data_IF_978721248266
#
_entry.id   IF_978721248266
#
_cell.length_a   1.000
_cell.length_b   1.000
_cell.length_c   1.000
_cell.angle_alpha   90.00
_cell.angle_beta   90.00
_cell.angle_gamma   90.00
#
_symmetry.space_group_name_H-M   'P 1'
#
loop_
_entity.id
_entity.type
_entity.pdbx_description
1 polymer ?
#
# COMPACT_ATOMS: atom_id res chain seq x y z
N UNK A 1 25.51 -9.20 -3.26
CA UNK A 1 24.84 -9.78 -2.52
C UNK A 1 24.11 -11.14 -3.27
N UNK A 2 24.29 -12.37 -3.43
CA UNK A 2 24.04 -13.31 -4.13
C UNK A 2 22.58 -13.54 -3.67
N UNK A 3 21.37 -12.87 -2.43
CA UNK A 3 20.42 -13.12 -2.10
C UNK A 3 19.53 -13.86 -3.41
N UNK A 4 19.46 -13.50 -4.43
CA UNK A 4 18.80 -13.46 -5.56
C UNK A 4 19.45 -14.03 -6.92
N UNK A 5 19.11 -15.51 -7.16
CA UNK A 5 19.82 -15.86 -8.24
C UNK A 5 19.43 -14.79 -9.82
N UNK A 6 20.32 -14.25 -10.69
CA UNK A 6 19.83 -13.58 -11.39
C UNK A 6 18.81 -12.33 -11.48
N UNK A 7 19.22 -11.56 -10.46
CA UNK A 7 18.26 -9.83 -11.18
C UNK A 7 18.88 -9.37 -11.88
N UNK A 8 17.49 -8.81 -12.84
CA UNK A 8 17.42 -7.67 -13.63
C UNK A 8 18.52 -6.72 -14.00
N UNK A 9 19.35 -6.10 -14.28
CA UNK A 9 19.94 -4.89 -14.37
C UNK A 9 18.69 -3.50 -14.39
N UNK A 10 18.67 -2.84 -12.93
CA UNK A 10 17.54 -1.44 -12.70
C UNK A 10 17.97 -0.58 -13.64
N UNK A 11 19.33 -0.11 -14.39
CA UNK A 11 19.39 0.52 -15.49
C UNK A 11 19.11 0.32 -16.81
N UNK A 12 19.17 -0.88 -16.74
CA UNK A 12 18.37 -1.42 -18.26
C UNK A 12 16.43 -1.20 -18.21
N UNK A 13 16.07 -1.55 -17.16
CA UNK A 13 14.55 -1.11 -17.16
C UNK A 13 14.50 0.47 -17.14
N UNK A 14 15.21 1.11 -16.02
CA UNK A 14 15.11 2.56 -15.92
C UNK A 14 14.98 2.92 -17.73
N UNK A 15 16.02 2.38 -18.65
CA UNK A 15 16.53 2.69 -20.03
C UNK A 15 14.91 2.95 -20.91
N UNK A 16 14.53 1.40 -20.41
CA UNK A 16 13.24 1.23 -21.35
C UNK A 16 12.17 2.09 -20.86
N UNK A 17 11.73 1.75 -19.44
CA UNK A 17 10.64 3.00 -18.87
C UNK A 17 10.86 4.49 -19.42
N UNK A 18 12.25 4.96 -19.57
CA UNK A 18 11.92 6.02 -19.94
C UNK A 18 11.82 6.34 -21.50
N UNK A 19 11.82 5.65 -22.52
CA UNK A 19 11.60 5.74 -23.60
C UNK A 19 9.70 5.17 -23.99
N UNK A 20 9.22 4.12 -22.70
CA UNK A 20 8.17 4.11 -22.85
C UNK A 20 6.78 3.97 -22.41
N UNK A 21 7.36 4.79 -21.04
CA UNK A 21 6.37 5.44 -20.21
C UNK A 21 6.36 6.63 -19.65
N UNK A 22 5.44 7.17 -19.97
CA UNK A 22 5.18 8.93 -19.68
C UNK A 22 5.93 9.10 -17.91
N UNK A 23 5.77 10.36 -17.23
CA UNK A 23 6.49 10.94 -16.43
C UNK A 23 5.50 10.64 -15.10
N UNK A 24 4.30 10.26 -16.04
CA UNK A 24 2.96 9.74 -14.58
C UNK A 24 2.69 8.54 -14.91
N UNK A 25 3.37 7.49 -15.43
CA UNK A 25 2.91 6.14 -15.64
C UNK A 25 3.11 4.96 -14.85
N UNK A 26 1.72 4.46 -14.31
CA UNK A 26 1.94 3.28 -13.62
C UNK A 26 1.99 1.60 -14.51
N UNK A 27 3.16 1.58 -13.36
CA UNK A 27 4.16 0.20 -14.19
C UNK A 27 3.78 -1.25 -13.24
N UNK A 28 3.13 -2.26 -13.70
CA UNK A 28 2.79 -3.16 -13.26
C UNK A 28 3.29 -4.17 -13.52
N UNK A 29 3.59 -5.25 -12.52
CA UNK A 29 4.66 -6.38 -12.72
C UNK A 29 4.25 -7.23 -11.85
N UNK A 30 3.95 -8.62 -12.28
CA UNK A 30 3.34 -9.34 -11.36
C UNK A 30 4.33 -10.34 -10.97
N UNK A 31 5.45 -10.09 -11.57
CA UNK A 31 6.47 -11.46 -11.26
C UNK A 31 7.61 -10.72 -10.42
N UNK A 32 7.29 -9.47 -9.67
CA UNK A 32 8.19 -8.21 -9.09
C UNK A 32 9.64 -9.26 -8.45
N UNK A 33 9.61 -10.27 -8.10
CA UNK A 33 10.96 -11.06 -7.52
C UNK A 33 11.68 -10.19 -7.17
N UNK A 34 13.24 -10.13 -7.07
CA UNK A 34 13.85 -9.43 -6.64
C UNK A 34 13.60 -7.97 -6.38
N UNK A 35 12.25 -7.42 -6.95
CA UNK A 35 12.27 -5.89 -6.70
C UNK A 35 12.85 -5.05 -7.86
N UNK A 36 13.32 -5.36 -8.87
CA UNK A 36 14.15 -4.54 -9.95
C UNK A 36 13.36 -3.22 -10.58
N UNK A 37 12.14 -3.83 -10.87
CA UNK A 37 11.36 -3.39 -11.50
C UNK A 37 10.61 -1.50 -10.71
N UNK A 38 10.68 -2.17 -9.01
CA UNK A 38 10.34 -0.75 -8.66
C UNK A 38 11.78 0.01 -8.29
N UNK A 39 12.63 -0.42 -8.04
CA UNK A 39 14.06 0.00 -8.21
C UNK A 39 14.28 1.04 -9.13
N UNK A 40 14.09 0.63 -10.61
CA UNK A 40 14.31 1.30 -11.85
C UNK A 40 13.44 2.10 -11.47
N UNK A 41 12.11 2.32 -11.26
CA UNK A 41 11.23 3.45 -11.71
C UNK A 41 11.55 4.72 -10.13
N UNK A 42 11.71 4.21 -9.05
CA UNK A 42 12.53 4.83 -8.16
C UNK A 42 13.65 5.83 -8.82
N UNK A 43 14.32 5.17 -9.17
CA UNK A 43 15.45 5.94 -9.47
C UNK A 43 15.70 6.42 -10.54
N UNK A 44 14.53 6.51 -11.77
CA UNK A 44 14.46 7.08 -12.93
C UNK A 44 13.59 8.23 -12.47
N UNK A 45 12.44 8.00 -11.61
CA UNK A 45 11.90 9.41 -10.91
C UNK A 45 12.59 10.56 -10.14
N UNK A 46 13.36 10.13 -9.44
CA UNK A 46 14.33 10.79 -8.63
C UNK A 46 15.66 11.47 -9.94
N UNK A 47 15.94 10.72 -10.92
CA UNK A 47 16.70 11.43 -12.22
C UNK A 47 16.07 12.64 -13.14
N UNK A 48 14.53 12.26 -13.40
CA UNK A 48 13.87 13.20 -14.63
C UNK A 48 12.72 13.77 -13.83
N UNK A 49 12.77 13.35 -12.14
CA UNK A 49 11.30 14.06 -11.50
C UNK A 49 10.19 13.74 -11.55
N UNK A 50 10.10 12.86 -12.46
CA UNK A 50 8.51 12.01 -12.72
C UNK A 50 8.08 11.85 -11.18
N UNK A 51 6.89 11.48 -11.50
CA UNK A 51 6.21 10.94 -10.42
C UNK A 51 5.34 9.39 -11.06
N UNK A 52 5.80 9.08 -11.76
CA UNK A 52 5.55 7.10 -11.99
C UNK A 52 5.24 6.13 -10.80
N UNK A 53 4.95 5.52 -10.89
CA UNK A 53 4.29 4.88 -9.84
C UNK A 53 4.65 3.07 -10.39
N UNK A 54 5.21 1.91 -9.20
CA UNK A 54 5.46 0.73 -9.54
C UNK A 54 4.41 0.26 -9.02
N UNK A 55 4.22 -1.26 -9.30
CA UNK A 55 2.69 -2.03 -8.53
C UNK A 55 3.70 -3.17 -8.75
N UNK A 56 4.07 -3.86 -7.54
CA UNK A 56 4.97 -5.33 -8.08
C UNK A 56 3.87 -6.53 -6.93
N UNK A 57 3.73 -7.08 -8.08
CA UNK A 57 3.02 -8.42 -7.29
C UNK A 57 4.13 -9.72 -7.15
N UNK A 58 4.42 -10.19 -5.99
CA UNK A 58 5.41 -11.66 -5.80
C UNK A 58 4.56 -12.09 -5.03
N UNK A 59 5.04 -13.23 -4.93
CA UNK A 59 5.17 -14.82 -3.65
C UNK A 59 6.06 -14.30 -2.90
N UNK A 60 5.85 -15.31 -1.62
CA UNK A 60 7.07 -15.41 -1.05
C UNK A 60 8.19 -16.63 -1.03
N UNK A 61 8.31 -17.01 -2.49
CA UNK A 61 8.56 -18.71 -2.72
C UNK A 61 10.27 -18.43 -2.26
N UNK A 62 10.69 -20.02 -1.33
CA UNK A 62 11.69 -19.90 -1.18
C UNK A 62 12.69 -20.44 -2.20
N UNK A 63 13.97 -20.63 -2.37
CA UNK A 63 14.67 -21.72 -3.07
C UNK A 63 14.30 -23.32 -2.96
N UNK A 64 14.76 -23.45 -3.61
CA UNK A 64 14.25 -25.28 -3.60
C UNK A 64 15.18 -26.18 -2.34
N UNK A 65 17.01 -25.23 -2.10
CA UNK A 65 17.39 -25.57 -1.30
C UNK A 65 16.91 -25.58 0.00
N UNK A 66 16.60 -24.08 0.45
CA UNK A 66 16.40 -23.59 1.78
C UNK A 66 14.99 -24.17 2.06
N UNK A 67 14.06 -24.44 1.44
CA UNK A 67 12.38 -24.70 1.17
C UNK A 67 13.44 -26.66 2.05
N UNK A 68 13.88 -27.31 1.22
CA UNK A 68 14.48 -28.58 1.79
C UNK A 68 15.14 -28.55 3.04
N UNK A 69 15.71 -27.38 3.61
CA UNK A 69 16.53 -27.93 4.66
C UNK A 69 15.56 -27.03 5.69
N UNK A 70 14.73 -26.15 5.57
CA UNK A 70 14.05 -25.52 6.89
C UNK A 70 13.16 -27.06 6.98
N UNK A 71 12.32 -27.75 6.06
CA UNK A 71 11.54 -28.83 6.46
C UNK A 71 12.35 -29.88 7.37
N UNK A 72 13.68 -30.20 6.70
CA UNK A 72 14.58 -31.18 8.10
C UNK A 72 14.77 -30.53 9.30
N UNK A 73 14.87 -29.08 9.44
CA UNK A 73 14.40 -28.60 10.59
C UNK A 73 13.05 -28.45 11.24
N UNK A 74 12.18 -28.94 10.86
CA UNK A 74 10.78 -28.94 11.17
C UNK A 74 9.80 -27.70 10.80
N UNK A 75 10.41 -26.77 10.02
CA UNK A 75 9.47 -25.88 10.22
C UNK A 75 8.37 -26.15 8.37
N UNK A 76 7.67 -25.23 8.37
CA UNK A 76 6.58 -25.20 7.26
C UNK A 76 6.37 -23.82 6.62
N UNK A 77 5.36 -23.99 5.79
CA UNK A 77 5.30 -22.72 5.24
C UNK A 77 4.05 -22.06 6.23
N UNK A 78 3.88 -20.54 6.68
CA UNK A 78 3.45 -19.83 7.33
C UNK A 78 4.27 -20.01 9.08
N UNK A 79 5.30 -20.64 9.05
CA UNK A 79 6.32 -20.42 9.91
C UNK A 79 6.89 -19.12 9.89
N UNK A 80 7.21 -18.50 11.05
CA UNK A 80 8.38 -16.90 11.32
C UNK A 80 9.44 -17.46 10.05
N UNK A 81 9.90 -18.17 10.66
CA UNK A 81 11.49 -18.88 9.75
C UNK A 81 11.52 -19.43 8.63
N UNK A 82 10.25 -19.63 8.02
CA UNK A 82 10.15 -20.25 6.84
C UNK A 82 9.61 -19.17 6.22
N UNK A 83 9.25 -18.57 6.39
CA UNK A 83 8.62 -16.86 5.62
C UNK A 83 9.58 -16.17 5.66
N UNK A 84 10.14 -15.91 6.63
CA UNK A 84 11.91 -14.86 6.67
C UNK A 84 12.59 -14.95 6.02
N UNK A 85 12.86 -16.26 5.10
CA UNK A 85 13.73 -16.67 3.63
C UNK A 85 13.17 -16.97 2.90
N UNK A 86 11.95 -16.35 2.05
CA UNK A 86 11.38 -15.62 1.40
C UNK A 86 11.78 -14.90 0.39
N UNK A 87 11.13 -14.52 -1.25
CA UNK A 87 11.97 -13.74 -1.99
C UNK A 87 11.65 -12.45 -1.57
N UNK A 88 10.23 -12.64 -1.13
CA UNK A 88 9.98 -10.78 -0.35
C UNK A 88 10.48 -10.72 0.40
N UNK A 89 10.58 -11.31 1.83
CA UNK A 89 10.93 -11.41 2.70
C UNK A 89 12.48 -10.56 3.14
N UNK A 90 13.13 -11.69 2.39
CA UNK A 90 14.87 -12.02 2.38
C UNK A 90 15.53 -10.95 1.23
N UNK A 91 15.06 -10.34 -0.09
CA UNK A 91 15.82 -10.18 -1.35
C UNK A 91 14.75 -8.35 -1.19
N UNK A 92 13.26 -8.92 -1.39
CA UNK A 92 12.35 -7.76 -2.30
C UNK A 92 12.32 -6.49 -1.60
N UNK A 93 12.26 -6.71 -0.62
CA UNK A 93 11.59 -5.43 0.70
C UNK A 93 12.73 -5.04 1.21
N UNK A 94 13.76 -5.66 1.95
CA UNK A 94 15.24 -5.19 2.39
C UNK A 94 16.13 -4.14 1.05
N UNK A 95 15.64 -4.51 0.10
CA UNK A 95 16.47 -3.92 -1.45
C UNK A 95 15.96 -2.78 -1.35
N UNK A 96 14.65 -2.93 -1.20
CA UNK A 96 13.96 -1.33 -1.83
C UNK A 96 13.82 -0.37 -0.55
N UNK A 97 13.87 -0.40 0.36
CA UNK A 97 14.11 -0.34 1.60
C UNK A 97 15.69 0.57 2.02
N UNK A 98 16.49 -0.49 1.26
CA UNK A 98 18.03 0.24 1.28
C UNK A 98 17.74 1.08 -0.08
N UNK A 99 17.10 1.16 -0.92
CA UNK A 99 17.50 2.10 -2.17
C UNK A 99 16.85 3.46 -1.30
N UNK A 100 15.37 3.47 -0.38
CA UNK A 100 15.10 4.58 0.00
C UNK A 100 15.62 5.00 0.89
N UNK A 101 15.48 4.45 2.05
CA UNK A 101 16.37 5.13 3.36
C UNK A 101 18.29 5.31 3.30
N UNK A 102 18.99 4.95 2.13
CA UNK A 102 20.15 4.57 1.82
C UNK A 102 20.94 3.76 2.68
N UNK A 103 20.01 2.73 4.02
CA UNK A 103 21.08 2.46 5.01
C UNK A 103 20.40 0.82 4.54
N UNK A 104 21.53 -0.25 4.43
CA UNK A 104 21.45 -1.62 4.61
C UNK A 104 20.83 -2.05 6.31
N UNK A 105 20.45 -3.30 5.68
CA UNK A 105 19.59 -4.25 7.46
C UNK A 105 20.62 -4.32 8.12
N UNK A 106 21.77 -4.59 7.65
CA UNK A 106 22.85 -4.09 8.79
C UNK A 106 23.71 -3.19 9.33
N UNK A 107 22.67 -2.02 9.10
CA UNK A 107 22.85 -0.72 9.56
C UNK A 107 24.16 0.43 8.62
N UNK A 108 24.78 -0.57 7.82
CA UNK A 108 25.92 0.22 6.75
C UNK A 108 25.24 1.12 6.28
N UNK A 109 25.75 2.19 5.66
CA UNK A 109 25.41 2.90 4.71
C UNK A 109 25.49 2.54 3.34
N UNK A 110 24.36 2.66 2.43
CA UNK A 110 24.40 2.47 1.15
C UNK A 110 24.94 3.43 0.01
N UNK A 111 23.89 4.49 0.42
CA UNK A 111 23.91 5.62 -0.41
C UNK A 111 22.58 7.00 0.17
N UNK A 112 23.04 7.83 -0.12
CA UNK A 112 22.12 8.93 0.91
C UNK A 112 20.54 8.61 0.76
N UNK A 113 20.11 7.43 0.17
CA UNK A 113 18.83 7.20 -0.19
C UNK A 113 17.75 8.00 -0.92
N UNK A 114 16.94 7.59 -1.40
CA UNK A 114 16.44 8.02 -2.46
C UNK A 114 14.95 8.82 -2.31
N UNK A 115 14.24 9.76 -2.23
CA UNK A 115 12.92 10.18 -1.69
C UNK A 115 11.75 9.41 -2.57
N UNK A 116 11.35 8.21 -1.55
CA UNK A 116 10.79 7.81 -2.26
C UNK A 116 9.16 7.17 -1.35
N UNK A 117 8.11 7.33 -1.29
CA UNK A 117 7.01 6.56 -0.77
C UNK A 117 7.06 5.13 -1.05
N UNK A 118 7.15 4.02 -0.28
CA UNK A 118 6.45 3.04 -0.65
C UNK A 118 5.78 2.09 0.42
N UNK A 119 4.70 1.28 0.28
CA UNK A 119 4.05 0.53 1.31
C UNK A 119 3.95 -0.79 0.94
N UNK A 120 4.58 -1.77 1.83
CA UNK A 120 4.23 -3.03 1.55
C UNK A 120 3.36 -3.91 2.26
N UNK A 121 2.28 -4.74 1.36
CA UNK A 121 0.91 -5.22 1.88
C UNK A 121 0.74 -6.87 1.38
N UNK A 122 0.92 -7.40 2.45
CA UNK A 122 0.30 -8.88 2.37
C UNK A 122 -0.93 -9.26 1.92
N UNK A 123 -1.40 -9.90 0.97
CA UNK A 123 -2.32 -10.72 0.54
C UNK A 123 -2.79 -11.55 1.39
N UNK A 124 -3.88 -11.34 1.97
CA UNK A 124 -4.17 -12.58 3.46
C UNK A 124 -6.06 -12.74 2.75
N UNK A 125 -6.45 -14.05 3.45
CA UNK A 125 -7.77 -14.09 3.79
C UNK A 125 -8.14 -14.16 5.00
N UNK A 126 -8.97 -13.00 5.14
CA UNK A 126 -9.56 -12.60 6.74
C UNK A 126 -11.18 -13.19 6.66
N UNK A 127 -10.95 -14.05 7.53
CA UNK A 127 -12.25 -15.24 8.08
C UNK A 127 -13.67 -13.93 8.25
N UNK A 128 -14.87 -14.35 7.37
CA UNK A 128 -15.64 -13.88 7.71
C UNK A 128 -16.88 -12.91 8.71
N UNK A 129 -16.55 -14.05 9.84
CA UNK A 129 -16.75 -13.74 11.47
C UNK A 129 -15.57 -12.17 11.91
N UNK A 130 -14.81 -12.44 11.70
CA UNK A 130 -13.52 -10.92 12.13
C UNK A 130 -13.79 -9.91 11.26
N UNK A 131 -14.24 -10.08 10.14
CA UNK A 131 -14.92 -8.99 9.25
C UNK A 131 -16.22 -8.04 9.69
N UNK A 132 -17.20 -8.71 10.24
CA UNK A 132 -18.68 -8.81 10.87
C UNK A 132 -18.07 -8.01 12.32
N UNK A 133 -17.45 -8.34 12.73
CA UNK A 133 -16.86 -7.52 14.18
C UNK A 133 -16.38 -6.50 14.00
N UNK A 134 -15.88 -6.22 13.13
CA UNK A 134 -15.22 -4.42 12.38
C UNK A 134 -13.90 -4.38 13.02
N UNK A 135 -13.28 -5.98 13.42
CA UNK A 135 -11.90 -5.82 13.39
C UNK A 135 -10.84 -5.28 12.38
N UNK A 136 -11.41 -5.84 11.16
CA UNK A 136 -10.89 -5.74 9.58
C UNK A 136 -10.31 -4.16 9.40
N UNK A 137 -10.77 -3.51 10.04
CA UNK A 137 -10.92 -2.39 9.06
C UNK A 137 -9.00 -1.53 8.66
N UNK A 138 -8.53 -2.27 9.61
CA UNK A 138 -7.14 -1.38 9.63
C UNK A 138 -6.46 -2.81 8.14
N UNK A 139 -6.77 -3.66 8.23
CA UNK A 139 -6.38 -4.93 6.88
C UNK A 139 -7.05 -4.22 5.91
N UNK A 140 -8.23 -3.04 5.72
CA UNK A 140 -8.58 -2.87 4.72
C UNK A 140 -8.24 -1.70 4.37
N UNK A 141 -7.54 -0.95 5.18
CA UNK A 141 -7.29 0.51 4.65
C UNK A 141 -6.27 0.37 3.49
N UNK A 142 -5.15 -0.44 3.69
CA UNK A 142 -4.31 -0.35 2.19
C UNK A 142 -5.01 -0.32 1.26
N UNK A 143 -6.20 -1.12 1.03
CA UNK A 143 -6.92 -1.33 -0.45
C UNK A 143 -7.58 0.02 -0.41
N UNK A 144 -8.10 0.29 0.56
CA UNK A 144 -8.83 1.88 0.36
C UNK A 144 -7.71 2.70 -0.24
N UNK A 145 -6.55 2.99 0.36
CA UNK A 145 -5.06 3.72 -0.26
C UNK A 145 -4.98 3.72 -1.45
N UNK A 146 -4.55 1.96 -1.93
CA UNK A 146 -4.60 2.24 -3.33
C UNK A 146 -5.56 2.52 -4.38
N UNK A 147 -7.28 2.22 -3.67
CA UNK A 147 -8.19 2.36 -4.45
C UNK A 147 -8.51 4.22 -4.85
N UNK A 148 -7.75 5.32 -3.31
CA UNK A 148 -7.47 6.06 -4.25
C UNK A 148 -6.29 6.82 -3.94
N UNK A 149 -5.35 5.58 -5.37
CA UNK A 149 -4.58 6.41 -5.97
C UNK A 149 -2.85 6.27 -5.51
N UNK A 150 -2.62 5.45 -4.27
CA UNK A 150 -1.80 5.37 -3.34
C UNK A 150 -1.44 6.58 -2.96
N UNK A 151 -1.57 7.64 -2.79
CA UNK A 151 -0.79 8.77 -2.10
C UNK A 151 -0.77 8.84 -0.46
N UNK A 152 0.33 9.36 0.30
CA UNK A 152 0.58 9.89 1.48
C UNK A 152 0.65 8.41 1.86
N UNK A 153 -0.29 8.63 3.58
CA UNK A 153 -0.05 7.58 4.42
C UNK A 153 -1.73 6.32 4.28
N UNK A 154 -2.24 5.47 4.59
CA UNK A 154 -3.10 5.05 5.03
C UNK A 154 -4.10 5.94 5.99
N UNK A 155 -5.37 5.72 5.13
CA UNK A 155 -6.45 5.71 6.81
C UNK A 155 -6.55 5.10 8.31
N UNK A 156 -5.85 5.51 9.59
CA UNK A 156 -5.60 4.81 10.63
C UNK A 156 -7.35 5.31 11.01
N UNK A 157 -7.37 3.85 11.56
CA UNK A 157 -8.76 3.56 12.72
C UNK A 157 -8.97 4.24 14.17
N UNK A 158 -8.27 5.14 14.23
CA UNK A 158 -8.14 5.21 16.02
C UNK A 158 -9.46 5.50 17.07
N UNK A 159 -9.47 5.03 17.77
CA UNK A 159 -10.59 5.23 18.90
C UNK A 159 -11.10 6.49 19.24
N UNK A 160 -10.21 7.56 18.58
CA UNK A 160 -10.60 9.24 18.19
C UNK A 160 -11.31 9.19 16.82
N UNK A 161 -11.21 8.88 16.02
CA UNK A 161 -11.71 8.12 14.24
C UNK A 161 -13.37 7.35 15.05
N UNK A 162 -13.28 6.73 15.45
CA UNK A 162 -14.52 5.86 15.90
C UNK A 162 -15.44 6.91 16.37
N UNK A 163 -15.28 7.43 17.78
CA UNK A 163 -15.57 8.29 18.43
C UNK A 163 -16.42 9.20 17.27
N UNK A 164 -15.85 9.92 16.71
CA UNK A 164 -16.39 10.93 15.77
C UNK A 164 -17.03 10.19 14.48
N UNK A 165 -16.64 9.14 14.29
CA UNK A 165 -17.69 8.47 13.19
C UNK A 165 -16.89 8.61 11.79
N UNK A 166 -15.73 9.44 11.60
CA UNK A 166 -15.17 9.03 10.68
C UNK A 166 -13.60 9.35 10.53
N UNK A 167 -12.95 8.78 10.17
CA UNK A 167 -11.35 9.45 9.71
C UNK A 167 -10.93 9.34 7.94
N UNK A 168 -9.80 10.91 8.11
CA UNK A 168 -9.22 11.43 7.54
C UNK A 168 -7.76 10.57 7.33
N UNK A 169 -7.39 10.58 6.12
CA UNK A 169 -5.96 10.30 6.19
C UNK A 169 -4.69 11.04 6.14
N UNK A 170 -3.68 11.24 6.59
CA UNK A 170 -2.70 12.45 6.94
C UNK A 170 -2.45 13.18 5.72
N UNK A 171 -2.50 13.19 4.63
CA UNK A 171 -2.10 13.24 3.14
C UNK A 171 -3.43 14.10 3.35
N UNK A 172 -4.39 14.01 3.99
CA UNK A 172 -5.71 14.47 3.49
C UNK A 172 -6.55 14.29 2.32
N UNK A 173 -6.50 13.29 1.72
CA UNK A 173 -6.55 13.05 -0.22
C UNK A 173 -7.90 11.92 0.28
N UNK A 174 -7.69 11.11 0.98
CA UNK A 174 -9.08 10.18 1.66
C UNK A 174 -9.75 9.92 3.00
N UNK A 175 -10.65 10.16 2.53
CA UNK A 175 -11.38 10.16 3.97
C UNK A 175 -12.17 9.10 3.92
N UNK A 176 -12.92 8.43 5.39
CA UNK A 176 -13.85 7.31 5.83
C UNK A 176 -14.89 8.06 6.52
N UNK A 177 -16.05 7.55 6.05
CA UNK A 177 -17.56 7.83 7.12
C UNK A 177 -17.77 6.63 7.57
N UNK A 178 -17.45 6.40 8.95
CA UNK A 178 -18.03 5.20 9.65
C UNK A 178 -19.62 5.48 9.71
N UNK A 179 -19.87 6.50 9.95
CA UNK A 179 -21.14 6.46 9.86
C UNK A 179 -22.00 7.81 9.70
N UNK A 180 -22.58 6.88 8.75
CA UNK A 180 -23.55 8.02 7.63
C UNK A 180 -24.15 9.69 7.99
N UNK A 181 -24.60 9.52 9.42
CA UNK A 181 -25.05 10.77 10.25
C UNK A 181 -24.26 11.58 10.84
N UNK A 182 -22.57 11.74 10.41
CA UNK A 182 -21.56 12.69 10.74
C UNK A 182 -21.19 13.36 8.92
N UNK A 183 -22.15 13.01 7.94
CA UNK A 183 -21.16 13.51 6.83
C UNK A 183 -21.64 14.80 6.62
N UNK A 184 -22.41 15.76 7.67
CA UNK A 184 -22.29 17.30 7.94
C UNK A 184 -20.79 17.57 8.75
N UNK A 185 -20.66 16.73 9.74
CA UNK A 185 -19.56 16.96 10.75
C UNK A 185 -17.96 17.17 10.11
N UNK A 186 -17.97 15.79 9.31
CA UNK A 186 -16.62 15.37 8.16
C UNK A 186 -16.79 16.71 6.95
N UNK A 187 -18.08 17.08 6.88
CA UNK A 187 -17.74 18.16 5.77
C UNK A 187 -17.12 19.20 6.18
N UNK A 188 -17.37 19.44 7.32
CA UNK A 188 -17.51 20.80 8.16
C UNK A 188 -15.80 20.67 8.58
N UNK A 189 -15.78 19.69 8.81
CA UNK A 189 -14.20 19.35 9.31
C UNK A 189 -12.74 19.77 8.25
N UNK A 190 -13.47 18.89 7.11
CA UNK A 190 -12.71 19.38 5.98
C UNK A 190 -12.51 20.48 5.59
N UNK A 191 -13.53 21.40 5.43
CA UNK A 191 -13.95 22.67 5.14
C UNK A 191 -12.76 23.57 6.27
N UNK A 192 -13.02 23.54 7.31
CA UNK A 192 -12.01 24.02 8.28
C UNK A 192 -10.40 23.42 8.09
N UNK A 193 -10.15 22.79 7.32
CA UNK A 193 -8.31 22.53 6.99
C UNK A 193 -8.20 22.90 5.43
N UNK A 194 -7.16 22.80 5.09
CA UNK A 194 -7.12 23.10 3.82
C UNK A 194 -6.48 21.70 3.10
N UNK A 195 -7.37 20.85 3.77
CA UNK A 195 -7.41 18.83 3.18
C UNK A 195 -8.61 19.11 1.71
N UNK A 196 -7.98 19.04 0.98
CA UNK A 196 -8.70 18.33 -0.73
C UNK A 196 -9.07 16.45 -0.76
N UNK A 197 -9.60 16.68 -0.24
CA UNK A 197 -10.29 14.64 -0.55
C UNK A 197 -10.49 14.49 -1.99
N UNK A 198 -9.49 13.44 -2.46
CA UNK A 198 -10.20 12.69 -3.64
C UNK A 198 -11.04 11.90 -3.67
N UNK A 199 -10.94 10.48 -2.56
CA UNK A 199 -11.85 9.80 -2.05
C UNK A 199 -12.23 10.00 -1.13
N UNK A 200 -13.94 9.52 -1.30
CA UNK A 200 -14.62 9.15 0.19
C UNK A 200 -15.04 8.38 0.09
N UNK A 201 -14.84 7.23 1.13
CA UNK A 201 -16.02 5.68 1.36
C UNK A 201 -16.45 5.72 2.68
N UNK A 202 -17.84 5.19 2.44
CA UNK A 202 -18.86 5.70 3.37
C UNK A 202 -19.42 4.04 3.52
N UNK A 203 -18.93 3.83 4.78
CA UNK A 203 -19.82 2.79 5.34
C UNK A 203 -21.08 2.81 5.83
N UNK A 204 -21.95 2.01 4.76
CA UNK A 204 -23.93 2.00 4.91
C UNK A 204 -23.71 0.21 4.17
N UNK A 205 -24.93 0.23 4.47
CA UNK A 205 -25.53 -1.09 3.85
C UNK A 205 -26.58 -0.68 3.41
N UNK A 206 -27.42 0.75 3.31
CA UNK A 206 -28.66 1.38 2.92
C UNK A 206 -27.79 2.34 1.48
N UNK A 207 -28.32 2.44 0.67
CA UNK A 207 -27.89 3.13 -0.62
C UNK A 207 -28.83 4.38 -0.43
N UNK A 208 -29.71 4.70 -0.07
CA UNK A 208 -30.29 5.61 0.19
C UNK A 208 -29.65 7.01 0.82
N UNK A 209 -29.01 5.84 2.40
CA UNK A 209 -28.22 7.02 3.53
C UNK A 209 -26.80 6.94 2.81
N UNK A 210 -26.11 6.51 1.96
CA UNK A 210 -24.65 6.86 1.30
C UNK A 210 -25.03 7.69 0.33
N UNK A 211 -25.99 8.28 -0.35
CA UNK A 211 -26.81 8.92 -1.58
C UNK A 211 -27.18 9.97 -0.67
N UNK A 212 -27.52 9.97 0.74
CA UNK A 212 -27.82 11.34 1.42
C UNK A 212 -26.55 11.96 1.95
N UNK A 213 -25.73 10.70 2.67
CA UNK A 213 -24.54 11.58 3.28
C UNK A 213 -23.25 12.13 1.78
N UNK A 214 -23.60 11.48 0.82
CA UNK A 214 -22.80 11.71 -0.46
C UNK A 214 -23.15 13.47 -0.80
N UNK A 215 -23.94 13.88 -0.33
CA UNK A 215 -24.67 15.44 -1.23
C UNK A 215 -24.15 16.16 -0.33
N UNK A 216 -23.34 16.12 1.12
CA UNK A 216 -22.70 16.96 1.81
C UNK A 216 -21.23 17.38 1.44
N UNK A 217 -20.92 16.47 0.62
CA UNK A 217 -19.22 17.20 0.17
C UNK A 217 -20.05 17.73 -1.60
N UNK A 218 -18.13 18.28 -2.01
CA UNK A 218 -18.48 18.59 -3.30
C UNK A 218 -18.35 17.89 -4.55
N UNK A 219 -19.01 18.67 -5.43
CA UNK A 219 -18.55 17.47 -6.83
C UNK A 219 -17.06 17.34 -7.43
N UNK A 220 -16.92 16.51 -7.72
CA UNK A 220 -15.50 15.94 -8.15
C UNK A 220 -14.75 15.16 -7.05
N UNK A 221 -15.54 14.37 -5.97
CA UNK A 221 -14.47 13.80 -5.40
C UNK A 221 -15.35 12.26 -5.71
N UNK A 222 -14.53 11.61 -5.65
CA UNK A 222 -15.01 10.11 -5.93
C UNK A 222 -15.73 9.57 -4.47
N UNK A 223 -16.44 8.72 -4.64
CA UNK A 223 -17.77 8.46 -3.45
C UNK A 223 -17.66 6.79 -3.72
N UNK A 224 -16.94 6.19 -2.95
CA UNK A 224 -17.83 4.94 -3.02
C UNK A 224 -18.25 4.41 -1.66
N UNK A 225 -19.15 2.93 -1.91
CA UNK A 225 -19.68 3.34 -0.66
C UNK A 225 -19.10 1.35 -0.35
N UNK A 226 -19.12 1.48 0.95
CA UNK A 226 -18.60 0.02 1.64
C UNK A 226 -19.43 -0.36 2.33
N UNK A 227 -19.73 -1.73 2.25
CA UNK A 227 -20.82 -1.93 2.97
C UNK A 227 -20.36 -2.80 4.71
N UNK A 228 -21.19 -2.50 5.54
CA UNK A 228 -20.51 -2.51 6.74
C UNK A 228 -19.85 -3.38 7.31
N UNK A 229 -20.51 -5.06 6.77
CA UNK A 229 -19.77 -6.28 6.43
C UNK A 229 -18.06 -5.93 6.43
N UNK A 230 -17.77 -4.88 5.71
CA UNK A 230 -16.41 -4.97 5.45
C UNK A 230 -15.70 -4.30 6.70
N UNK A 231 -16.29 -4.23 8.20
CA UNK A 231 -15.83 -3.52 8.90
C UNK A 231 -15.95 -3.73 10.23
#
# INVERSE_FOLDING_TARGET
DKRFPFPKDHDVLARWFRIMAPEDAVILDFFGGSGTTAEAVIRLNAEDGGIRQAILVTNNELSKADDTQLRKEGHAPGDDEYEALGVFHHVTKPRLETVVTGVREDGSTYSAGLNANIAFFELTYLDEPDIVRGAAFNDLAGLFWLKAGGYGGTVELTSGAKADGFAISESGRTAVLLTPGRAQALAEKLAATEHTISHLFIVTDSEAQGDEAATHFPGGITVERIYGSYL
#
